data_IF_041609519369
#
_entry.id   IF_041609519369
#
_cell.length_a   1.000
_cell.length_b   1.000
_cell.length_c   1.000
_cell.angle_alpha   90.00
_cell.angle_beta   90.00
_cell.angle_gamma   90.00
#
_symmetry.space_group_name_H-M   'P 1'
#
loop_
_entity.id
_entity.type
_entity.pdbx_description
1 polymer ?
#
# COMPACT_ATOMS: atom_id res chain seq x y z
N UNK A 1 -16.37 4.82 19.81
CA UNK A 1 -15.82 5.13 18.95
C UNK A 1 -14.21 4.30 18.81
N UNK A 2 -14.17 3.21 18.11
CA UNK A 2 -12.64 2.60 17.89
C UNK A 2 -11.42 3.56 17.68
N UNK A 3 -10.77 3.52 18.55
CA UNK A 3 -9.55 4.26 18.22
C UNK A 3 -9.26 4.02 16.72
N UNK A 4 -8.43 4.44 16.07
CA UNK A 4 -7.79 4.55 14.48
C UNK A 4 -6.60 3.43 15.03
N UNK A 5 -6.33 2.37 14.41
CA UNK A 5 -5.31 2.14 14.31
C UNK A 5 -3.99 2.37 14.41
N UNK A 6 -2.79 2.32 15.36
CA UNK A 6 -1.64 3.22 14.91
C UNK A 6 -0.57 2.63 14.51
N UNK A 7 0.56 3.61 13.52
CA UNK A 7 1.46 3.21 12.37
C UNK A 7 2.54 3.52 12.96
N UNK A 8 3.73 2.86 12.56
CA UNK A 8 5.09 3.24 12.47
C UNK A 8 5.24 4.35 12.21
N UNK A 9 6.17 5.30 13.17
CA UNK A 9 5.86 6.66 12.49
C UNK A 9 7.90 6.88 12.68
N UNK A 10 8.52 6.32 13.51
CA UNK A 10 10.05 6.45 13.57
C UNK A 10 10.18 5.18 13.90
N UNK A 11 11.82 5.52 13.82
CA UNK A 11 12.82 4.36 13.58
C UNK A 11 14.29 4.98 14.22
N UNK A 12 14.56 4.58 15.34
CA UNK A 12 15.86 4.63 15.90
C UNK A 12 16.96 3.83 16.06
N UNK A 13 18.36 3.76 15.60
CA UNK A 13 19.46 2.80 16.13
C UNK A 13 20.69 3.46 16.21
N UNK A 14 20.40 3.49 18.06
CA UNK A 14 21.47 4.82 19.10
C UNK A 14 22.55 4.55 18.57
N UNK A 15 22.89 3.18 18.75
CA UNK A 15 24.55 2.84 18.07
C UNK A 15 25.33 3.35 16.87
N UNK A 16 24.54 3.44 16.00
CA UNK A 16 24.55 3.30 14.66
C UNK A 16 24.07 4.74 14.45
N UNK A 17 23.97 6.24 15.30
CA UNK A 17 23.52 7.17 15.02
C UNK A 17 22.12 7.34 14.03
N UNK A 18 21.55 6.15 14.11
CA UNK A 18 19.92 6.13 12.70
C UNK A 18 18.90 7.02 14.06
N UNK A 19 18.35 7.72 13.19
CA UNK A 19 17.29 8.25 13.79
C UNK A 19 16.26 9.39 12.61
N UNK A 20 15.63 8.02 12.57
CA UNK A 20 14.07 7.92 10.93
C UNK A 20 12.89 8.40 10.94
N UNK A 21 12.36 9.23 10.47
CA UNK A 21 11.01 9.52 10.66
C UNK A 21 10.35 8.22 9.55
N UNK A 22 9.73 7.36 9.68
CA UNK A 22 8.74 6.39 9.29
C UNK A 22 7.49 6.95 8.71
N UNK A 23 7.90 6.58 7.13
CA UNK A 23 6.24 6.99 6.43
C UNK A 23 5.70 5.36 5.95
N UNK A 24 4.63 5.52 5.53
CA UNK A 24 3.90 4.35 4.96
C UNK A 24 4.54 3.92 3.64
N UNK A 25 4.77 2.44 3.22
CA UNK A 25 5.62 2.22 1.79
C UNK A 25 4.58 2.72 0.88
N UNK A 26 3.56 2.79 0.87
CA UNK A 26 2.28 3.02 0.47
C UNK A 26 2.18 4.08 -0.56
N UNK A 27 3.34 5.53 -0.09
CA UNK A 27 3.34 6.34 -0.37
C UNK A 27 4.70 6.84 -1.44
N UNK A 28 5.67 5.20 -1.68
CA UNK A 28 6.18 5.28 -2.62
C UNK A 28 6.09 5.73 -4.25
N UNK A 29 6.06 6.35 -4.96
CA UNK A 29 5.91 6.80 -6.39
C UNK A 29 6.58 5.37 -7.18
N UNK A 30 5.69 4.77 -7.83
CA UNK A 30 6.10 3.55 -8.94
C UNK A 30 7.36 4.47 -10.05
N UNK A 31 8.70 3.89 -9.95
CA UNK A 31 8.83 2.37 -9.70
C UNK A 31 9.47 2.85 -8.22
N UNK A 32 8.74 2.34 -7.25
CA UNK A 32 9.33 1.15 -5.69
C UNK A 32 10.99 1.91 -5.33
N UNK A 33 10.99 2.72 -5.21
CA UNK A 33 12.29 3.34 -4.54
C UNK A 33 12.01 4.28 -3.60
N UNK A 34 12.60 3.96 -2.51
CA UNK A 34 12.44 4.31 -1.23
C UNK A 34 12.42 5.91 -1.46
N UNK A 35 12.07 7.00 -0.49
CA UNK A 35 12.07 8.16 -0.44
C UNK A 35 14.00 8.36 0.73
N UNK A 36 14.27 9.33 0.59
CA UNK A 36 15.28 10.40 1.53
C UNK A 36 14.82 10.94 2.49
N UNK A 37 15.49 10.35 3.22
CA UNK A 37 15.60 10.92 4.89
C UNK A 37 14.31 10.67 5.66
N UNK A 38 13.95 9.55 5.02
CA UNK A 38 12.81 8.46 5.71
C UNK A 38 12.92 7.10 5.68
N UNK A 39 12.55 6.63 6.32
CA UNK A 39 12.53 4.79 6.09
C UNK A 39 10.97 4.69 5.43
N UNK A 40 10.40 3.73 5.24
CA UNK A 40 9.10 3.51 4.97
C UNK A 40 8.96 2.11 5.71
N UNK A 41 7.86 1.98 6.25
CA UNK A 41 7.33 0.80 6.67
C UNK A 41 6.31 -0.11 5.56
N UNK A 42 6.87 -1.22 5.36
CA UNK A 42 5.95 -2.27 4.30
C UNK A 42 4.89 -2.70 4.44
N UNK A 43 3.62 -2.28 4.55
CA UNK A 43 2.62 -2.08 5.05
C UNK A 43 1.99 -3.62 5.09
N UNK A 44 2.26 -4.68 4.08
CA UNK A 44 1.79 -6.06 4.67
C UNK A 44 2.63 -6.79 6.03
N UNK A 45 3.28 -5.98 6.47
CA UNK A 45 3.81 -6.80 7.01
C UNK A 45 2.90 -6.41 8.52
N UNK A 46 3.56 -6.92 9.75
CA UNK A 46 2.91 -6.35 11.11
C UNK A 46 3.40 -5.19 11.81
N UNK A 47 2.16 -4.37 12.29
CA UNK A 47 2.60 -3.03 12.81
C UNK A 47 3.58 -3.58 14.19
N UNK A 48 4.11 -2.76 14.93
CA UNK A 48 5.13 -2.54 16.33
C UNK A 48 4.64 -3.46 17.29
N UNK A 49 3.24 -3.55 17.10
CA UNK A 49 2.27 -3.54 18.73
C UNK A 49 1.60 -5.34 18.68
N UNK A 50 1.85 -5.52 16.78
CA UNK A 50 1.26 -6.97 16.66
C UNK A 50 2.04 -8.24 16.55
N UNK A 51 1.70 -9.01 17.20
CA UNK A 51 2.38 -10.21 16.23
C UNK A 51 2.38 -10.71 14.92
N UNK A 52 4.21 -11.32 14.48
CA UNK A 52 4.78 -10.93 13.63
C UNK A 52 6.07 -10.49 13.54
N UNK A 53 6.17 -10.07 12.09
CA UNK A 53 7.50 -9.30 12.02
C UNK A 53 6.56 -7.83 11.21
N UNK A 54 7.50 -7.31 11.88
CA UNK A 54 7.70 -5.26 11.73
C UNK A 54 8.47 -5.57 10.49
N UNK A 55 8.49 -4.53 9.25
CA UNK A 55 9.55 -4.66 8.09
C UNK A 55 9.72 -3.03 7.70
N UNK A 56 10.81 -2.72 8.20
CA UNK A 56 11.10 -1.28 7.48
C UNK A 56 12.45 -1.14 6.91
N UNK A 57 12.32 -0.44 5.66
CA UNK A 57 13.07 -0.22 4.64
C UNK A 57 13.74 1.69 4.32
N UNK A 58 14.92 1.06 4.16
CA UNK A 58 15.74 2.01 3.97
C UNK A 58 16.98 2.33 3.38
N UNK A 59 17.58 3.59 2.66
CA UNK A 59 18.60 3.71 2.07
C UNK A 59 19.88 3.35 2.63
N UNK A 60 20.86 2.90 1.89
CA UNK A 60 22.02 2.81 2.42
C UNK A 60 22.77 4.27 2.05
N UNK A 61 22.53 5.01 2.27
CA UNK A 61 23.16 6.63 2.17
C UNK A 61 23.17 7.24 3.38
N UNK A 62 24.28 8.00 3.88
CA UNK A 62 24.44 9.39 4.34
C UNK A 62 23.11 9.61 5.01
N UNK A 63 22.84 9.60 6.84
CA UNK A 63 21.48 9.83 6.94
C UNK A 63 20.28 8.99 7.29
N UNK A 64 20.57 7.83 6.70
CA UNK A 64 20.18 6.55 6.77
C UNK A 64 20.34 5.06 7.11
N UNK A 65 20.10 4.13 6.53
CA UNK A 65 20.66 3.00 6.78
C UNK A 65 22.25 2.15 6.46
N UNK A 66 22.83 3.58 6.06
CA UNK A 66 24.14 3.43 5.45
C UNK A 66 25.06 2.73 6.59
N UNK A 67 24.94 3.30 7.97
CA UNK A 67 25.45 2.90 9.36
C UNK A 67 25.34 1.33 9.26
N UNK A 68 24.23 1.06 9.06
CA UNK A 68 23.95 -0.53 9.06
C UNK A 68 24.93 -1.58 8.25
N UNK A 69 24.53 -1.15 6.84
CA UNK A 69 25.67 -1.70 6.17
C UNK A 69 26.54 -1.48 6.38
N UNK A 70 27.78 0.04 6.96
CA UNK A 70 29.30 -0.26 6.64
C UNK A 70 29.50 -1.35 8.28
N UNK A 71 28.58 -1.57 8.89
CA UNK A 71 28.67 -2.25 10.20
C UNK A 71 28.52 -3.84 10.15
N UNK A 72 27.68 -3.77 8.92
CA UNK A 72 27.62 -5.04 8.56
C UNK A 72 28.80 -5.81 7.67
N UNK A 73 29.26 -4.95 7.26
CA UNK A 73 30.30 -5.07 6.61
C UNK A 73 31.78 -5.70 7.38
N UNK A 74 31.76 -4.75 8.83
CA UNK A 74 32.72 -5.15 9.85
C UNK A 74 32.46 -6.36 10.28
N UNK A 75 33.20 -7.38 10.57
CA UNK A 75 32.94 -8.49 11.25
C UNK A 75 31.88 -9.07 11.07
N UNK A 76 31.16 -9.46 9.37
CA UNK A 76 30.45 -9.94 9.68
C UNK A 76 29.10 -9.99 10.19
N UNK A 77 28.74 -8.28 10.10
CA UNK A 77 27.57 -7.85 11.24
C UNK A 77 27.48 -8.58 12.30
N UNK A 78 29.01 -9.06 13.39
CA UNK A 78 28.31 -9.52 14.42
C UNK A 78 28.70 -7.98 15.08
N UNK A 79 28.88 -6.93 15.32
CA UNK A 79 28.87 -5.76 15.75
C UNK A 79 27.70 -5.24 16.03
N UNK A 80 26.39 -5.59 14.89
CA UNK A 80 25.29 -5.72 14.98
C UNK A 80 24.38 -5.88 16.40
N UNK A 81 24.79 -7.72 16.48
CA UNK A 81 24.12 -8.39 17.45
C UNK A 81 24.21 -7.81 18.92
N UNK A 82 23.07 -7.82 19.33
CA UNK A 82 22.61 -7.38 20.56
C UNK A 82 22.77 -5.77 20.79
N UNK A 83 22.79 -4.80 19.61
CA UNK A 83 22.39 -3.75 19.81
C UNK A 83 21.20 -3.44 19.50
N UNK A 84 20.48 -2.23 20.42
CA UNK A 84 19.19 -1.92 20.17
C UNK A 84 18.13 -1.35 19.40
N UNK A 85 17.13 -1.35 18.59
CA UNK A 85 16.16 -0.56 18.20
C UNK A 85 15.07 -0.36 18.58
N UNK A 86 14.49 1.15 18.49
CA UNK A 86 13.29 1.58 18.74
C UNK A 86 12.59 1.97 17.87
N UNK A 87 11.40 1.14 17.54
CA UNK A 87 10.52 1.55 16.53
C UNK A 87 8.73 2.48 17.31
N UNK A 88 8.90 3.49 16.85
CA UNK A 88 7.70 4.36 17.20
C UNK A 88 6.33 4.42 16.77
N UNK A 89 5.61 4.64 17.34
CA UNK A 89 4.40 4.92 16.22
C UNK A 89 3.28 6.14 17.04
N UNK A 90 2.40 6.34 15.78
CA UNK A 90 1.60 7.63 16.21
C UNK A 90 1.20 8.38 17.26
N UNK A 91 0.31 7.16 18.06
CA UNK A 91 -0.29 6.87 19.22
C UNK A 91 0.49 7.33 20.54
N UNK A 92 1.99 7.61 19.89
CA UNK A 92 2.97 7.88 21.04
C UNK A 92 3.56 6.36 21.88
N UNK A 93 3.65 5.69 21.10
CA UNK A 93 4.57 4.07 21.75
C UNK A 93 5.74 3.89 21.50
N UNK A 94 6.61 3.45 22.28
CA UNK A 94 8.18 2.97 21.72
C UNK A 94 7.99 1.45 22.16
N UNK A 95 8.62 0.90 21.05
CA UNK A 95 8.69 -0.39 20.75
C UNK A 95 10.37 -1.12 20.92
N UNK A 96 10.71 -1.73 22.07
CA UNK A 96 12.44 -1.80 21.79
C UNK A 96 12.37 -2.97 21.55
N UNK A 97 13.83 -3.24 20.37
CA UNK A 97 13.83 -4.37 19.98
C UNK A 97 15.33 -4.74 20.12
N UNK A 98 16.22 -6.03 20.18
CA UNK A 98 17.51 -6.51 20.42
C UNK A 98 17.64 -6.63 19.12
N UNK A 99 18.66 -6.74 17.97
CA UNK A 99 19.13 -7.48 16.91
C UNK A 99 20.14 -8.52 17.49
N UNK A 100 19.37 -10.00 16.84
CA UNK A 100 19.69 -11.21 16.96
C UNK A 100 20.17 -11.91 15.84
N UNK A 101 20.26 -11.42 14.31
CA UNK A 101 20.55 -11.85 13.31
C UNK A 101 20.74 -10.90 12.26
N UNK A 102 22.24 -11.33 11.74
CA UNK A 102 22.32 -10.35 10.48
C UNK A 102 22.79 -10.71 9.44
N UNK A 103 21.52 -10.83 8.35
CA UNK A 103 21.59 -11.98 7.12
C UNK A 103 22.14 -11.09 6.27
N UNK A 104 23.32 -11.22 5.65
CA UNK A 104 23.84 -10.40 4.14
C UNK A 104 23.41 -10.82 3.26
N UNK A 105 23.60 -10.34 1.75
CA UNK A 105 23.45 -10.65 0.73
C UNK A 105 21.58 -11.54 0.49
N UNK A 106 20.64 -11.10 1.22
CA UNK A 106 19.51 -11.92 0.62
C UNK A 106 19.11 -11.43 -0.06
N UNK A 107 18.26 -12.28 -1.17
CA UNK A 107 17.49 -11.93 -2.50
C UNK A 107 16.18 -12.07 -2.47
N UNK A 108 15.80 -12.42 -0.83
CA UNK A 108 14.47 -12.61 -0.38
C UNK A 108 14.35 -12.89 0.93
N UNK A 109 12.90 -12.87 1.11
CA UNK A 109 11.94 -13.19 2.66
C UNK A 109 12.02 -14.48 3.43
N UNK A 110 13.14 -15.51 2.85
CA UNK A 110 13.40 -16.94 3.21
C UNK A 110 12.93 -17.09 4.83
N UNK A 111 14.08 -16.25 5.32
CA UNK A 111 14.46 -16.10 6.73
C UNK A 111 13.40 -15.68 7.19
N UNK A 112 12.40 -15.31 6.76
CA UNK A 112 10.97 -14.62 7.83
C UNK A 112 9.77 -16.30 7.76
N UNK A 113 10.13 -17.18 7.14
CA UNK A 113 9.63 -18.06 6.95
C UNK A 113 9.54 -19.26 8.28
N UNK A 114 10.51 -19.23 9.12
CA UNK A 114 11.19 -19.76 9.81
C UNK A 114 10.63 -19.39 11.27
N UNK A 115 10.46 -17.97 11.48
CA UNK A 115 9.65 -17.51 12.58
C UNK A 115 8.41 -17.66 13.03
N UNK A 116 8.69 -17.48 14.35
CA UNK A 116 7.01 -17.78 15.42
C UNK A 116 6.17 -16.76 14.98
N UNK A 117 5.19 -17.08 14.87
CA UNK A 117 3.85 -16.09 14.50
C UNK A 117 3.70 -15.45 15.59
N UNK A 118 4.01 -15.93 16.67
CA UNK A 118 2.87 -15.61 17.90
C UNK A 118 3.74 -14.59 18.54
N UNK A 119 5.05 -14.58 17.77
CA UNK A 119 6.40 -13.38 18.82
C UNK A 119 6.36 -12.07 18.22
N UNK A 120 6.69 -11.03 18.24
CA UNK A 120 7.24 -9.73 17.70
C UNK A 120 8.42 -9.61 17.14
N UNK A 121 8.74 -9.66 16.01
CA UNK A 121 9.85 -9.34 15.54
C UNK A 121 9.99 -8.05 14.64
N UNK A 122 11.12 -7.47 14.32
CA UNK A 122 11.36 -6.03 13.64
C UNK A 122 12.63 -6.60 12.37
N UNK A 123 12.78 -6.22 11.09
CA UNK A 123 13.48 -6.55 10.27
C UNK A 123 13.69 -5.11 9.74
N UNK A 124 14.88 -4.85 10.27
CA UNK A 124 15.62 -3.47 9.17
C UNK A 124 16.24 -4.07 7.69
N UNK A 125 15.57 -3.69 6.72
CA UNK A 125 16.08 -4.15 5.63
C UNK A 125 16.54 -2.78 4.83
N UNK A 126 18.16 -2.53 3.61
CA UNK A 126 18.89 -1.56 2.77
C UNK A 126 19.37 -2.80 1.81
N UNK A 127 20.09 -1.61 0.96
CA UNK A 127 20.65 -2.31 -0.40
C UNK A 127 22.31 -2.82 0.38
N UNK A 128 22.55 -3.42 -0.51
CA UNK A 128 24.53 -4.28 -0.46
C UNK A 128 25.17 -3.35 -1.63
N UNK A 129 24.36 -3.27 -2.27
CA UNK A 129 25.09 -2.47 -3.83
C UNK A 129 24.24 -1.12 -4.20
N UNK A 130 25.08 -0.89 -5.63
CA UNK A 130 24.51 0.16 -5.98
C UNK A 130 23.12 -0.20 -5.95
N UNK A 131 22.59 1.31 -7.01
CA UNK A 131 20.91 1.40 -7.38
C UNK A 131 21.06 -0.21 -8.33
N UNK A 132 19.61 -0.37 -7.96
CA UNK A 132 19.26 -1.94 -8.69
C UNK A 132 19.72 -3.31 -8.41
N UNK A 133 20.51 -3.48 -6.92
CA UNK A 133 21.31 -4.30 -6.99
C UNK A 133 20.21 -5.18 -5.64
N UNK A 134 19.96 -6.35 -6.41
CA UNK A 134 19.27 -7.62 -6.07
C UNK A 134 19.41 -8.10 -4.24
N UNK A 135 20.74 -7.94 -4.20
CA UNK A 135 21.14 -8.14 -2.50
C UNK A 135 20.79 -7.25 -1.50
N UNK A 136 20.29 -7.40 -0.19
CA UNK A 136 19.71 -6.80 0.34
C UNK A 136 20.60 -7.48 2.05
N UNK A 137 20.82 -6.54 2.81
CA UNK A 137 20.91 -6.19 3.96
C UNK A 137 20.00 -6.52 4.64
N UNK A 138 19.48 -7.05 5.63
CA UNK A 138 18.47 -7.83 6.09
C UNK A 138 19.03 -8.31 7.88
N UNK A 139 18.50 -7.42 8.95
CA UNK A 139 18.79 -6.87 10.38
C UNK A 139 17.17 -7.57 11.20
N UNK A 140 17.93 -8.68 11.93
CA UNK A 140 16.54 -9.24 12.48
C UNK A 140 16.41 -8.69 13.92
N UNK A 141 15.70 -8.30 14.29
CA UNK A 141 15.51 -8.46 15.85
C UNK A 141 14.53 -8.53 16.66
N UNK A 142 14.63 -8.87 18.09
CA UNK A 142 13.40 -9.42 18.78
C UNK A 142 13.13 -8.65 19.41
N UNK A 143 11.36 -8.46 20.20
CA UNK A 143 10.75 -7.52 20.83
C UNK A 143 11.03 -8.01 22.29
N UNK A 144 12.10 -6.48 22.76
CA UNK A 144 12.56 -6.32 24.25
C UNK A 144 10.76 -5.85 25.04
N UNK A 145 10.83 -4.73 24.72
CA UNK A 145 9.94 -4.04 25.72
C UNK A 145 9.16 -2.61 24.96
N UNK A 146 7.75 -2.24 25.88
CA UNK A 146 6.68 -1.38 25.39
C UNK A 146 7.02 -0.25 26.40
N UNK A 147 6.23 1.06 25.67
CA UNK A 147 6.49 2.17 26.50
C UNK A 147 6.17 3.37 26.05
N UNK A 148 5.14 3.67 26.89
CA UNK A 148 4.48 5.18 26.42
C UNK A 148 5.51 6.30 26.66
N UNK A 149 5.57 7.03 25.73
CA UNK A 149 6.07 8.20 25.07
C UNK A 149 5.42 9.79 25.17
N UNK A 150 6.41 10.73 25.17
CA UNK A 150 5.12 11.90 24.54
C UNK A 150 4.93 11.82 22.85
N UNK A 151 3.88 11.84 22.59
CA UNK A 151 3.44 11.99 20.47
C UNK A 151 4.31 12.55 20.27
N UNK A 152 5.00 13.94 20.46
CA UNK A 152 5.80 14.54 19.77
C UNK A 152 7.45 14.37 19.32
N UNK A 153 7.65 13.35 20.47
CA UNK A 153 8.99 12.16 19.94
C UNK A 153 8.31 11.27 19.46
N UNK A 154 7.43 10.75 19.26
CA UNK A 154 7.35 9.83 18.51
C UNK A 154 7.14 9.48 17.23
N UNK A 155 6.20 10.47 16.53
CA UNK A 155 5.74 11.18 15.58
C UNK A 155 6.24 12.53 14.75
N UNK A 156 7.55 12.51 14.59
CA UNK A 156 8.45 13.79 14.28
C UNK A 156 8.04 13.43 12.78
N UNK A 157 7.60 15.35 12.44
CA UNK A 157 7.17 15.11 11.00
C UNK A 157 8.47 14.91 9.74
N UNK A 158 8.19 14.17 8.96
CA UNK A 158 8.30 13.55 8.00
C UNK A 158 8.37 13.99 6.76
N UNK A 159 9.92 14.25 6.23
CA UNK A 159 10.64 15.37 4.84
C UNK A 159 10.81 14.45 3.67
N UNK A 160 9.92 13.35 3.29
CA UNK A 160 10.53 12.60 2.26
C UNK A 160 10.93 13.47 0.78
N UNK A 161 12.04 12.98 0.49
CA UNK A 161 12.11 13.49 -0.68
C UNK A 161 12.34 12.59 -2.41
N UNK A 162 12.48 12.73 -3.06
CA UNK A 162 13.15 12.14 -4.16
C UNK A 162 14.65 11.70 -3.91
N UNK A 163 15.30 10.24 -3.59
CA UNK A 163 16.72 10.17 -3.94
C UNK A 163 17.47 10.50 -4.98
N UNK A 164 17.46 11.61 -6.18
CA UNK A 164 17.30 11.55 -7.42
C UNK A 164 18.92 12.15 -7.08
N UNK A 165 20.50 11.80 -7.67
CA UNK A 165 21.80 11.92 -7.24
C UNK A 165 21.22 13.95 -7.79
N UNK A 166 22.10 15.09 -7.01
CA UNK A 166 21.33 15.79 -7.34
C UNK A 166 22.44 16.53 -8.58
N UNK A 167 23.17 15.78 -8.99
CA UNK A 167 23.99 15.23 -10.26
C UNK A 167 24.44 15.25 -11.57
N UNK A 168 22.43 14.63 -11.98
CA UNK A 168 22.50 14.39 -13.06
C UNK A 168 21.68 15.96 -13.67
N UNK A 169 21.13 16.60 -13.17
CA UNK A 169 20.99 17.70 -13.30
C UNK A 169 21.85 18.89 -13.72
N UNK A 170 22.69 18.26 -14.80
CA UNK A 170 23.67 19.39 -15.42
C UNK A 170 23.73 20.72 -14.99
N UNK A 171 24.71 21.62 -14.69
CA UNK A 171 24.54 23.09 -14.38
C UNK A 171 24.60 23.67 -15.91
N UNK A 172 22.92 24.73 -15.62
CA UNK A 172 22.64 25.41 -16.94
C UNK A 172 23.60 26.52 -16.61
N UNK A 173 24.38 26.45 -17.91
CA UNK A 173 25.33 27.36 -18.64
C UNK A 173 24.60 28.61 -18.09
N UNK A 174 25.36 30.03 -17.32
CA UNK A 174 24.75 30.99 -17.04
C UNK A 174 24.16 31.75 -18.08
N UNK A 175 23.05 31.97 -18.53
CA UNK A 175 22.54 32.79 -19.66
C UNK A 175 22.95 34.05 -19.43
N UNK A 176 23.56 34.87 -20.50
CA UNK A 176 23.83 36.26 -20.38
C UNK A 176 22.38 37.37 -19.69
N UNK A 177 23.05 38.25 -18.87
CA UNK A 177 22.04 39.21 -18.18
C UNK A 177 21.24 39.75 -19.48
N UNK A 178 19.61 39.38 -19.25
CA UNK A 178 18.61 39.77 -20.45
C UNK A 178 17.76 40.98 -19.19
N UNK A 179 17.53 41.68 -20.34
CA UNK A 179 17.68 43.36 -20.03
C UNK A 179 16.27 43.21 -19.22
N UNK A 180 15.85 44.36 -18.36
CA UNK A 180 14.65 44.84 -17.35
C UNK A 180 13.54 44.85 -18.12
N UNK A 181 12.40 44.64 -18.27
CA UNK A 181 11.00 44.61 -18.44
C UNK A 181 10.46 44.96 -17.56
N UNK A 182 9.66 46.72 -17.41
CA UNK A 182 8.29 46.48 -16.07
C UNK A 182 7.23 45.86 -16.23
N UNK A 183 6.55 45.61 -15.27
CA UNK A 183 5.40 45.19 -15.04
C UNK A 183 4.39 45.82 -15.37
N UNK A 184 2.93 45.67 -16.11
CA UNK A 184 2.04 46.48 -16.39
C UNK A 184 1.30 45.76 -15.41
N UNK A 185 0.36 46.84 -14.16
CA UNK A 185 -0.77 46.51 -13.80
C UNK A 185 -1.64 46.75 -14.05
N UNK A 186 -2.87 45.29 -13.71
CA UNK A 186 -4.36 45.10 -14.48
C UNK A 186 -5.32 45.29 -13.02
N UNK A 187 -5.85 46.07 -12.59
CA UNK A 187 -6.39 46.40 -11.47
C UNK A 187 -7.44 45.02 -11.74
N UNK A 188 -8.28 44.00 -10.93
CA UNK A 188 -9.09 42.97 -10.91
C UNK A 188 -10.49 44.02 -10.52
N UNK A 189 -11.56 44.21 -10.72
CA UNK A 189 -13.08 44.52 -9.99
C UNK A 189 -13.52 43.67 -9.25
N UNK A 190 -13.53 44.05 -7.94
CA UNK A 190 -14.34 43.62 -6.85
C UNK A 190 -16.27 43.11 -6.90
N UNK A 191 -16.04 42.06 -6.39
CA UNK A 191 -17.47 41.02 -6.05
C UNK A 191 -18.21 41.68 -5.25
N UNK A 192 -19.56 42.06 -5.61
CA UNK A 192 -20.99 42.82 -4.71
C UNK A 192 -21.42 41.86 -4.38
N UNK A 193 -21.96 41.67 -3.26
CA UNK A 193 -23.00 40.61 -2.14
C UNK A 193 -24.26 40.85 -2.60
N UNK A 194 -24.98 39.79 -2.71
CA UNK A 194 -26.69 39.80 -2.54
C UNK A 194 -27.28 39.92 -1.50
N UNK A 195 -28.53 40.26 -0.95
CA UNK A 195 -28.54 40.53 0.17
C UNK A 195 -29.83 39.61 1.00
N UNK A 196 -29.75 39.54 2.19
CA UNK A 196 -30.67 38.84 3.36
C UNK A 196 -32.02 38.11 2.83
N UNK A 197 -31.90 37.38 3.61
CA UNK A 197 -33.55 36.99 4.24
C UNK A 197 -34.62 36.12 3.63
N UNK A 198 -34.85 34.77 4.22
CA UNK A 198 -35.95 34.14 4.68
C UNK A 198 -35.74 33.33 6.04
N UNK A 199 -36.70 33.08 7.06
CA UNK A 199 -37.21 32.04 8.14
C UNK A 199 -37.18 31.02 7.83
N UNK A 200 -36.53 29.76 8.43
CA UNK A 200 -37.07 28.62 8.27
C UNK A 200 -37.89 28.05 9.35
N UNK A 201 -38.83 27.50 9.31
CA UNK A 201 -39.67 26.76 9.99
C UNK A 201 -39.00 25.68 10.83
N UNK A 202 -39.64 25.85 12.34
CA UNK A 202 -38.90 24.57 12.99
C UNK A 202 -40.08 23.50 13.20
N UNK A 203 -39.28 21.90 12.45
CA UNK A 203 -40.34 20.87 12.76
C UNK A 203 -40.37 20.39 14.51
N UNK A 204 -41.36 20.31 15.62
CA UNK A 204 -41.19 19.20 16.39
C UNK A 204 -41.39 17.67 16.02
N UNK A 205 -40.13 17.30 16.69
CA UNK A 205 -40.48 16.00 16.82
C UNK A 205 -40.40 15.01 18.28
N UNK A 206 -41.35 14.28 18.50
CA UNK A 206 -41.81 13.23 19.32
C UNK A 206 -40.50 12.34 19.96
N UNK A 207 -40.41 12.66 21.36
CA UNK A 207 -39.42 11.64 21.79
C UNK A 207 -39.73 10.01 21.74
N UNK A 208 -38.33 9.61 21.41
CA UNK A 208 -38.53 8.39 20.24
C UNK A 208 -38.00 7.28 21.84
N UNK A 209 -38.10 6.29 22.37
CA UNK A 209 -37.33 5.65 24.16
C UNK A 209 -36.48 4.83 23.54
N UNK A 210 -35.06 5.02 24.17
CA UNK A 210 -33.96 4.85 24.53
C UNK A 210 -34.18 3.13 24.69
N UNK A 211 -33.30 2.51 23.63
CA UNK A 211 -32.87 1.02 24.03
C UNK A 211 -31.89 0.91 24.91
N UNK A 212 -31.93 0.20 25.76
CA UNK A 212 -31.28 -0.43 26.90
C UNK A 212 -29.79 -0.94 26.25
N UNK A 213 -28.87 -1.09 27.59
CA UNK A 213 -27.72 -2.15 27.34
C UNK A 213 -26.68 -2.65 26.54
N UNK A 214 -25.37 -1.82 26.86
CA UNK A 214 -24.44 -2.26 25.89
C UNK A 214 -23.69 -3.09 26.58
N UNK A 215 -23.63 -4.61 26.68
CA UNK A 215 -22.86 -5.83 27.22
C UNK A 215 -21.03 -5.53 26.90
N UNK A 216 -20.41 -5.33 27.81
CA UNK A 216 -18.85 -5.23 27.53
C UNK A 216 -17.97 -6.24 26.42
N UNK A 217 -17.65 -5.76 25.66
CA UNK A 217 -16.84 -6.10 24.70
C UNK A 217 -15.85 -6.99 25.30
N UNK A 218 -15.58 -7.47 25.30
CA UNK A 218 -14.34 -8.81 25.17
C UNK A 218 -13.36 -8.29 23.71
N UNK A 219 -12.66 -7.49 23.57
CA UNK A 219 -12.04 -7.83 22.51
C UNK A 219 -11.34 -8.62 21.80
N UNK A 220 -12.42 -9.94 20.61
CA UNK A 220 -12.42 -10.32 19.95
C UNK A 220 -12.20 -9.55 18.74
N UNK A 221 -10.39 -10.02 17.95
CA UNK A 221 -9.94 -9.63 16.62
C UNK A 221 -11.03 -9.76 15.61
N UNK A 222 -11.89 -8.27 15.08
CA UNK A 222 -12.52 -8.92 14.20
C UNK A 222 -11.76 -9.48 13.08
N UNK A 223 -12.68 -10.67 12.64
CA UNK A 223 -12.11 -11.15 11.55
C UNK A 223 -11.39 -10.28 10.04
N UNK A 224 -10.22 -10.65 9.74
CA UNK A 224 -9.45 -9.91 9.35
C UNK A 224 -10.34 -9.08 7.85
N UNK A 225 -10.44 -7.85 7.22
CA UNK A 225 -11.37 -7.72 6.37
C UNK A 225 -10.45 -7.44 5.20
N UNK A 226 -10.52 -8.02 4.17
CA UNK A 226 -10.23 -8.17 2.78
C UNK A 226 -10.91 -8.63 1.43
N UNK A 227 -10.31 -8.14 0.53
CA UNK A 227 -10.81 -8.73 -0.83
C UNK A 227 -10.84 -10.50 -1.00
N UNK A 228 -12.13 -10.89 -0.68
CA UNK A 228 -11.27 -12.49 -1.23
C UNK A 228 -12.11 -13.20 -2.13
N UNK A 229 -13.13 -12.76 -2.62
CA UNK A 229 -13.84 -12.66 -4.32
C UNK A 229 -14.44 -11.68 -4.94
N UNK A 230 -14.56 -11.78 -6.80
CA UNK A 230 -14.67 -10.75 -7.31
C UNK A 230 -14.98 -11.25 -8.51
N UNK A 231 -16.40 -10.70 -9.05
CA UNK A 231 -17.41 -11.37 -9.99
C UNK A 231 -17.62 -10.26 -11.11
N UNK A 232 -17.57 -10.36 -12.57
CA UNK A 232 -18.33 -9.71 -13.30
C UNK A 232 -18.93 -10.22 -14.27
N UNK A 233 -20.16 -10.27 -13.83
CA UNK A 233 -21.53 -11.69 -14.14
C UNK A 233 -21.76 -11.28 -15.54
N UNK A 234 -21.87 -9.97 -15.91
CA UNK A 234 -21.75 -9.27 -17.40
C UNK A 234 -20.64 -10.28 -18.28
N UNK A 235 -19.67 -10.26 -17.82
CA UNK A 235 -18.21 -10.59 -18.88
C UNK A 235 -17.66 -12.22 -18.17
N UNK A 236 -18.83 -13.09 -17.96
CA UNK A 236 -18.29 -14.62 -16.95
C UNK A 236 -17.19 -14.31 -16.46
N UNK A 237 -16.95 -13.46 -15.30
CA UNK A 237 -15.38 -13.46 -14.69
C UNK A 237 -16.05 -13.80 -13.11
N UNK A 238 -15.23 -14.90 -12.68
CA UNK A 238 -15.50 -15.06 -11.12
C UNK A 238 -14.04 -15.95 -10.50
N UNK A 239 -13.79 -15.22 -9.86
CA UNK A 239 -12.22 -15.91 -9.08
C UNK A 239 -12.43 -15.26 -7.85
N UNK A 240 -11.62 -16.00 -6.91
CA UNK A 240 -10.90 -16.11 -5.42
C UNK A 240 -9.84 -14.97 -5.97
N UNK A 241 -10.16 -14.46 -4.67
CA UNK A 241 -8.60 -13.44 -4.88
C UNK A 241 -8.46 -13.39 -3.61
N UNK A 242 -7.04 -13.57 -4.20
CA UNK A 242 -5.89 -14.06 -3.12
C UNK A 242 -4.94 -12.54 -2.62
N UNK A 243 -4.33 -12.75 -1.42
CA UNK A 243 -2.95 -11.21 -1.36
C UNK A 243 -2.48 -11.80 -2.04
N UNK A 244 -1.86 -10.64 -2.99
CA UNK A 244 -0.58 -10.19 -3.93
C UNK A 244 0.52 -10.37 -3.23
N UNK A 245 0.91 -10.71 -2.24
CA UNK A 245 2.02 -11.52 -1.49
C UNK A 245 1.89 -12.76 -1.39
N UNK A 246 1.28 -13.52 -1.92
CA UNK A 246 1.11 -15.10 -2.33
C UNK A 246 1.98 -15.13 -3.62
N UNK A 247 2.52 -14.19 -4.44
CA UNK A 247 3.31 -14.56 -5.81
C UNK A 247 4.52 -15.49 -5.68
N UNK A 248 4.28 -16.92 -6.56
CA UNK A 248 5.52 -17.32 -6.73
C UNK A 248 6.79 -16.77 -7.14
N UNK A 249 7.62 -16.97 -6.93
CA UNK A 249 9.61 -16.65 -7.56
C UNK A 249 9.44 -16.76 -8.78
N UNK A 250 9.74 -15.98 -9.55
CA UNK A 250 10.33 -14.52 -9.18
C UNK A 250 8.75 -13.15 -9.83
N UNK A 251 8.15 -13.39 -9.15
CA UNK A 251 7.33 -12.40 -9.09
C UNK A 251 6.06 -12.49 -10.44
N UNK A 252 5.67 -14.05 -10.61
CA UNK A 252 4.66 -14.37 -11.70
C UNK A 252 3.24 -13.88 -11.24
N UNK A 253 2.11 -13.28 -11.66
CA UNK A 253 1.11 -13.84 -11.27
C UNK A 253 0.55 -15.21 -10.48
N UNK A 254 -0.39 -15.36 -10.26
CA UNK A 254 -0.98 -16.94 -10.01
C UNK A 254 -2.33 -17.29 -10.74
N UNK A 255 -2.91 -18.39 -11.54
CA UNK A 255 -3.70 -18.35 -12.37
C UNK A 255 -4.61 -19.04 -11.61
N UNK A 256 -5.60 -18.74 -11.83
CA UNK A 256 -7.12 -19.24 -11.36
C UNK A 256 -7.84 -18.25 -10.00
N UNK A 257 -6.94 -17.72 -10.02
CA UNK A 257 -7.24 -16.50 -8.81
C UNK A 257 -6.74 -14.97 -8.95
N UNK A 258 -7.71 -13.94 -8.91
CA UNK A 258 -7.30 -12.85 -8.51
C UNK A 258 -6.52 -12.50 -8.03
N UNK A 259 -6.13 -11.39 -7.81
CA UNK A 259 -4.56 -10.59 -6.78
C UNK A 259 -5.19 -9.29 -6.29
N UNK A 260 -5.35 -9.40 -4.90
CA UNK A 260 -5.43 -7.64 -4.32
C UNK A 260 -3.85 -6.69 -4.05
N UNK A 261 -3.66 -5.53 -4.72
CA UNK A 261 -2.37 -4.94 -3.70
C UNK A 261 -2.50 -4.50 -2.97
N UNK A 262 -1.73 -5.40 -1.63
CA UNK A 262 -1.85 -5.14 -0.10
C UNK A 262 -1.23 -4.05 0.68
N UNK A 263 -0.60 -2.67 -0.18
CA UNK A 263 -0.37 -1.64 -0.51
C UNK A 263 -0.87 -0.65 -0.56
N UNK A 264 -2.83 -1.00 -1.41
CA UNK A 264 -3.66 0.23 -1.44
C UNK A 264 -5.19 -0.61 -0.85
N UNK A 265 -5.81 0.12 -0.31
CA UNK A 265 -7.24 0.18 0.31
C UNK A 265 -7.91 -1.25 0.24
N UNK A 266 -8.51 -1.84 1.13
CA UNK A 266 -9.22 -2.93 1.26
C UNK A 266 -10.90 -2.09 0.43
N UNK A 267 -11.88 -3.33 0.08
CA UNK A 267 -12.91 -2.73 -0.06
C UNK A 267 -13.36 -1.77 0.85
N UNK A 268 -14.21 -0.79 0.58
CA UNK A 268 -15.17 -0.26 1.44
C UNK A 268 -13.98 1.02 2.85
N UNK A 269 -12.77 0.69 2.36
CA UNK A 269 -12.17 1.95 2.64
C UNK A 269 -11.88 2.82 2.07
N UNK A 270 -11.55 4.39 2.97
CA UNK A 270 -11.06 5.28 1.97
C UNK A 270 -9.80 5.42 0.65
N UNK A 271 -9.95 4.83 -0.39
CA UNK A 271 -8.89 4.95 -1.47
C UNK A 271 -9.21 3.92 -2.50
N UNK A 272 -8.46 3.23 -3.14
CA UNK A 272 -8.21 2.82 -4.27
C UNK A 272 -7.91 0.92 -4.02
N UNK A 273 -8.78 0.30 -3.92
CA UNK A 273 -9.12 -1.46 -4.22
C UNK A 273 -8.57 -1.72 -5.18
N UNK A 274 -7.20 -2.50 -5.47
CA UNK A 274 -6.56 -2.54 -6.53
C UNK A 274 -6.27 -3.96 -6.73
N UNK A 275 -7.21 -4.90 -8.24
CA UNK A 275 -7.39 -6.21 -8.01
C UNK A 275 -6.58 -6.74 -9.41
N UNK A 276 -6.10 -7.34 -9.49
CA UNK A 276 -4.88 -7.66 -10.28
C UNK A 276 -5.45 -9.52 -11.41
N UNK A 277 -5.73 -9.83 -11.95
CA UNK A 277 -5.33 -11.18 -12.78
C UNK A 277 -4.83 -11.18 -14.16
N UNK A 278 -4.85 -12.26 -14.80
CA UNK A 278 -3.81 -12.74 -15.46
C UNK A 278 -5.02 -12.13 -16.93
N UNK A 279 -4.87 -11.83 -18.34
CA UNK A 279 -5.72 -12.10 -19.33
C UNK A 279 -5.75 -13.26 -20.00
N UNK A 280 -5.98 -14.23 -19.39
CA UNK A 280 -5.93 -15.74 -19.97
C UNK A 280 -7.37 -16.60 -19.74
N UNK A 281 -7.63 -17.31 -20.58
CA UNK A 281 -8.95 -18.10 -20.26
C UNK A 281 -9.08 -18.32 -18.42
N UNK A 282 -10.36 -18.24 -18.18
CA UNK A 282 -11.26 -18.25 -17.09
C UNK A 282 -10.47 -17.50 -16.27
N UNK A 283 -9.92 -16.48 -16.51
CA UNK A 283 -9.92 -14.80 -15.65
C UNK A 283 -9.70 -13.97 -16.08
N UNK A 284 -8.87 -12.75 -16.28
CA UNK A 284 -9.34 -11.53 -17.10
C UNK A 284 -9.37 -11.42 -18.49
N UNK A 285 -9.47 -11.97 -19.12
CA UNK A 285 -9.49 -12.85 -20.93
C UNK A 285 -10.53 -11.95 -21.09
N UNK A 286 -11.81 -12.04 -20.71
CA UNK A 286 -13.12 -11.47 -20.52
C UNK A 286 -13.07 -9.84 -21.20
N UNK A 287 -12.72 -9.62 -19.41
CA UNK A 287 -12.46 -8.11 -19.89
C UNK A 287 -11.32 -7.45 -20.74
N UNK A 288 -10.18 -8.05 -21.28
CA UNK A 288 -9.62 -7.93 -22.10
C UNK A 288 -10.21 -7.56 -23.30
N UNK A 289 -10.91 -8.81 -23.94
CA UNK A 289 -11.43 -8.84 -25.10
C UNK A 289 -12.89 -7.49 -25.34
N UNK A 290 -13.39 -7.74 -23.50
CA UNK A 290 -14.17 -6.52 -23.72
C UNK A 290 -13.84 -5.33 -23.86
N UNK A 291 -12.73 -5.00 -23.96
CA UNK A 291 -11.68 -3.81 -23.93
C UNK A 291 -11.59 -3.40 -25.22
N UNK A 292 -11.18 -4.35 -26.15
CA UNK A 292 -11.18 -4.09 -27.73
C UNK A 292 -12.28 -3.33 -28.28
N UNK A 293 -13.24 -4.20 -27.83
CA UNK A 293 -14.67 -3.59 -28.29
C UNK A 293 -15.26 -2.41 -28.30
N UNK A 294 -14.99 -1.35 -29.26
CA UNK A 294 -15.20 0.13 -28.88
C UNK A 294 -14.51 0.70 -28.02
N UNK A 295 -13.16 0.97 -28.12
CA UNK A 295 -12.22 0.91 -27.11
C UNK A 295 -13.00 0.88 -25.67
N UNK A 296 -13.77 -0.58 -25.22
CA UNK A 296 -14.40 -0.32 -23.98
C UNK A 296 -15.51 0.80 -23.36
N UNK A 297 -16.16 0.96 -24.59
CA UNK A 297 -17.21 1.69 -24.07
C UNK A 297 -18.59 0.99 -24.14
N UNK A 298 -18.50 -0.53 -24.01
CA UNK A 298 -19.54 -0.94 -23.95
C UNK A 298 -19.76 -1.61 -22.60
N UNK A 299 -18.03 -1.39 -21.48
CA UNK A 299 -18.03 -1.91 -20.43
C UNK A 299 -18.43 -0.76 -19.36
N UNK A 300 -19.00 0.29 -19.78
CA UNK A 300 -19.35 1.36 -19.02
C UNK A 300 -20.80 1.38 -18.66
N UNK A 301 -21.13 1.39 -17.35
CA UNK A 301 -22.26 0.63 -16.39
C UNK A 301 -22.58 -0.52 -16.33
N UNK A 302 -21.50 -1.32 -16.41
CA UNK A 302 -21.71 -3.07 -15.82
C UNK A 302 -21.13 -2.99 -14.35
N UNK A 303 -21.59 -3.42 -13.69
CA UNK A 303 -21.51 -3.82 -12.34
C UNK A 303 -19.77 -4.96 -11.80
N UNK A 304 -19.44 -4.62 -10.84
CA UNK A 304 -18.36 -5.79 -10.26
C UNK A 304 -18.90 -5.80 -8.92
N UNK A 305 -18.87 -7.64 -8.54
CA UNK A 305 -19.29 -7.23 -7.13
C UNK A 305 -18.10 -7.93 -6.76
N UNK A 306 -17.28 -7.44 -5.23
CA UNK A 306 -15.86 -7.89 -5.01
C UNK A 306 -16.38 -7.90 -3.10
N UNK A 307 -16.64 -9.29 -3.02
CA UNK A 307 -16.51 -9.94 -1.67
C UNK A 307 -15.51 -10.19 -0.68
N UNK A 308 -15.85 -9.98 0.53
CA UNK A 308 -14.83 -9.62 1.84
C UNK A 308 -14.88 -11.08 2.63
N UNK A 309 -13.93 -11.39 3.17
CA UNK A 309 -13.59 -12.73 4.11
C UNK A 309 -14.52 -12.18 5.05
N UNK A 310 -15.19 -11.06 5.57
CA UNK A 310 -16.24 -11.31 6.54
C UNK A 310 -17.55 -11.12 6.09
N UNK A 311 -17.95 -11.30 4.95
CA UNK A 311 -19.01 -11.90 4.08
C UNK A 311 -19.50 -10.31 4.12
N UNK A 312 -19.14 -9.46 3.51
CA UNK A 312 -19.57 -8.54 3.26
C UNK A 312 -19.17 -8.19 1.14
N UNK A 313 -20.70 -8.08 0.95
CA UNK A 313 -20.46 -7.83 -0.76
C UNK A 313 -20.55 -6.28 -1.11
N UNK A 314 -19.15 -6.02 -1.82
CA UNK A 314 -19.01 -4.49 -2.21
C UNK A 314 -19.94 -4.40 -3.71
N UNK A 315 -20.70 -3.57 -3.96
CA UNK A 315 -20.86 -3.49 -5.30
C UNK A 315 -20.45 -2.18 -6.73
N UNK A 316 -19.90 -2.50 -7.36
CA UNK A 316 -19.30 -0.96 -8.06
C UNK A 316 -19.85 -1.17 -9.68
N UNK A 317 -20.07 0.39 -9.99
CA UNK A 317 -20.02 0.55 -11.59
C UNK A 317 -19.04 0.64 -12.25
N UNK A 318 -18.53 0.07 -13.37
CA UNK A 318 -17.47 0.94 -14.48
C UNK A 318 -18.00 1.87 -14.72
N UNK A 319 -17.12 2.84 -14.63
CA UNK A 319 -17.23 4.09 -15.11
C UNK A 319 -16.18 4.77 -16.34
N UNK A 320 -14.93 4.07 -16.22
CA UNK A 320 -13.61 4.54 -17.10
C UNK A 320 -13.04 3.05 -17.36
N UNK A 321 -12.51 3.23 -19.04
CA UNK A 321 -11.71 1.97 -19.11
C UNK A 321 -10.34 2.81 -19.53
N UNK A 322 -9.38 2.27 -18.83
CA UNK A 322 -7.96 2.58 -19.35
C UNK A 322 -7.37 1.48 -20.46
N UNK A 323 -7.12 1.75 -21.78
CA UNK A 323 -5.91 1.10 -22.46
C UNK A 323 -4.40 1.50 -22.16
N UNK A 324 -3.85 0.78 -22.87
CA UNK A 324 -2.64 1.04 -22.91
C UNK A 324 -1.82 1.98 -21.47
N UNK A 325 -1.77 1.66 -20.53
CA UNK A 325 -1.72 2.53 -18.99
C UNK A 325 -0.05 1.99 -19.03
N UNK A 326 0.98 2.36 -18.63
CA UNK A 326 2.45 1.71 -18.41
C UNK A 326 2.82 2.10 -16.90
N UNK A 327 1.74 2.57 -16.43
CA UNK A 327 1.70 2.99 -15.06
C UNK A 327 0.99 2.59 -13.84
N UNK A 328 1.18 3.24 -12.85
CA UNK A 328 -0.39 2.78 -11.44
C UNK A 328 -0.94 4.43 -11.00
N UNK A 329 -0.64 5.26 -12.04
CA UNK A 329 -0.91 6.67 -11.87
C UNK A 329 -3.19 6.40 -11.94
N UNK A 330 -3.53 5.30 -12.15
CA UNK A 330 -4.90 5.13 -12.58
C UNK A 330 -5.23 4.94 -10.98
N UNK A 331 -4.33 4.21 -10.13
CA UNK A 331 -4.80 4.05 -8.88
C UNK A 331 -5.16 5.28 -7.73
N UNK A 332 -4.88 6.32 -8.08
CA UNK A 332 -4.46 7.44 -7.34
C UNK A 332 -4.88 8.87 -8.48
N UNK A 333 -4.77 8.97 -9.67
CA UNK A 333 -5.39 9.86 -10.79
C UNK A 333 -7.33 10.45 -10.67
N UNK A 334 -7.29 11.46 -10.15
CA UNK A 334 -8.77 11.87 -10.01
C UNK A 334 -9.56 11.38 -9.10
N UNK A 335 -8.87 10.33 -7.97
CA UNK A 335 -9.52 10.09 -6.66
C UNK A 335 -9.75 11.39 -5.81
N UNK A 336 -10.62 11.30 -5.23
CA UNK A 336 -11.55 12.47 -4.16
C UNK A 336 -11.24 12.15 -3.14
N UNK A 337 -10.62 13.04 -2.12
CA UNK A 337 -10.89 12.71 -0.71
C UNK A 337 -12.07 11.99 -0.65
N UNK A 338 -11.98 10.70 0.03
CA UNK A 338 -13.07 9.90 1.06
C UNK A 338 -13.55 8.69 -0.50
N UNK A 339 -13.21 8.93 -1.18
CA UNK A 339 -13.55 8.29 -3.00
C UNK A 339 -13.25 6.28 -2.18
N UNK A 340 -14.16 5.80 -2.26
CA UNK A 340 -13.88 4.47 -2.50
C UNK A 340 -14.15 3.58 -3.56
N UNK A 341 -12.99 3.42 -4.29
CA UNK A 341 -12.77 3.29 -5.85
C UNK A 341 -11.83 1.71 -6.00
N UNK A 342 -12.71 1.09 -7.02
CA UNK A 342 -12.23 -0.28 -7.34
C UNK A 342 -11.01 -0.02 -8.78
N UNK A 343 -9.59 -0.51 -8.69
CA UNK A 343 -9.80 -0.77 -10.21
C UNK A 343 -9.40 -2.65 -9.97
N UNK A 344 -9.86 -2.79 -11.48
CA UNK A 344 -9.13 -4.28 -11.86
C UNK A 344 -7.98 -4.07 -12.85
N UNK A 345 -6.97 -4.82 -13.00
CA UNK A 345 -6.20 -4.41 -13.72
C UNK A 345 -5.46 -6.15 -14.75
N UNK A 346 -5.25 -5.76 -16.32
CA UNK A 346 -4.92 -7.16 -16.74
C UNK A 346 -3.57 -6.60 -17.62
N UNK A 347 -2.91 -7.73 -18.39
CA UNK A 347 -1.94 -7.29 -19.27
C UNK A 347 -3.00 -7.06 -20.55
N UNK A 348 -2.22 -6.65 -21.44
CA UNK A 348 -2.70 -5.76 -22.89
C UNK A 348 -2.22 -7.22 -24.10
N UNK A 349 -1.22 -7.95 -23.84
CA UNK A 349 -0.05 -8.61 -24.51
C UNK A 349 0.89 -9.45 -23.76
N UNK A 350 1.12 -10.43 -25.00
CA UNK A 350 1.78 -11.96 -24.59
C UNK A 350 3.14 -11.08 -23.73
N UNK A 351 3.25 -12.33 -22.74
CA UNK A 351 4.84 -12.02 -22.00
C UNK A 351 5.73 -10.54 -21.57
N UNK A 352 5.30 -9.96 -20.68
CA UNK A 352 6.13 -8.76 -19.95
C UNK A 352 5.53 -7.32 -21.23
N UNK A 353 4.88 -7.60 -21.88
CA UNK A 353 4.05 -6.77 -22.63
C UNK A 353 3.97 -5.65 -21.37
N UNK A 354 4.41 -4.15 -21.40
CA UNK A 354 4.37 -3.43 -20.70
C UNK A 354 3.10 -2.57 -20.53
N UNK A 355 2.28 -2.70 -21.54
CA UNK A 355 1.21 -2.16 -21.40
C UNK A 355 -0.54 -2.75 -20.76
N UNK A 356 -0.64 -2.21 -20.10
CA UNK A 356 -1.96 -2.86 -19.17
C UNK A 356 -2.86 -2.27 -19.60
N UNK A 357 -4.36 -3.15 -19.04
CA UNK A 357 -5.94 -2.52 -18.84
C UNK A 357 -6.09 -1.92 -17.86
N UNK A 358 -6.25 -0.95 -17.30
CA UNK A 358 -7.30 -0.46 -16.04
C UNK A 358 -8.48 -0.36 -15.89
N UNK A 359 -9.48 -1.15 -15.40
CA UNK A 359 -10.52 -0.48 -15.72
C UNK A 359 -11.20 0.49 -14.54
N UNK A 360 -11.52 1.02 -13.94
CA UNK A 360 -11.96 1.86 -12.60
C UNK A 360 -13.81 1.73 -12.89
N UNK A 361 -14.11 1.56 -11.73
CA UNK A 361 -15.49 1.53 -11.15
C UNK A 361 -15.41 2.27 -9.73
N UNK A 362 -16.88 2.51 -9.42
CA UNK A 362 -16.90 3.60 -8.70
C UNK A 362 -18.29 2.92 -7.43
N UNK A 363 -17.99 2.79 -6.23
CA UNK A 363 -18.83 2.16 -5.58
C UNK A 363 -20.42 2.16 -5.20
N UNK A 364 -21.20 1.70 -5.65
CA UNK A 364 -22.44 1.79 -5.50
C UNK A 364 -23.34 1.49 -4.24
N UNK A 365 -23.32 0.09 -3.41
CA UNK A 365 -23.55 -0.17 -2.16
C UNK A 365 -22.94 -1.52 -1.89
N UNK A 366 -23.56 -1.24 -0.39
CA UNK A 366 -22.58 -2.39 0.58
C UNK A 366 -23.32 -3.34 1.56
N UNK A 367 -23.52 -4.79 1.09
CA UNK A 367 -24.44 -5.51 1.38
C UNK A 367 -23.91 -6.62 2.28
N UNK A 368 -24.35 -7.50 3.22
CA UNK A 368 -24.25 -8.88 3.87
C UNK A 368 -24.45 -9.67 2.16
N UNK A 369 -23.40 -10.69 2.87
CA UNK A 369 -22.90 -11.96 1.85
C UNK A 369 -23.13 -13.24 2.60
N UNK A 370 -23.63 -14.63 1.67
CA UNK A 370 -23.26 -15.78 1.97
C UNK A 370 -21.74 -15.56 2.38
N UNK A 371 -21.34 -16.31 3.71
CA UNK A 371 -19.72 -16.32 3.87
C UNK A 371 -19.12 -17.62 3.30
N UNK A 372 -19.84 -18.75 2.91
CA UNK A 372 -19.24 -19.45 1.87
C UNK A 372 -19.21 -18.70 0.71
N UNK A 373 -19.95 -18.19 -0.04
CA UNK A 373 -20.12 -17.49 -1.50
C UNK A 373 -19.53 -16.59 -1.42
N UNK A 374 -19.07 -15.74 -0.01
CA UNK A 374 -17.76 -14.79 -0.27
C UNK A 374 -16.74 -15.46 -0.15
N UNK A 375 -16.09 -16.55 0.11
CA UNK A 375 -15.36 -17.35 0.81
C UNK A 375 -14.73 -18.24 -0.13
N UNK A 376 -14.54 -18.79 -1.59
CA UNK A 376 -14.30 -19.81 -2.15
C UNK A 376 -12.87 -20.32 -1.69
N UNK A 377 -13.04 -21.22 -1.62
CA UNK A 377 -11.41 -21.99 -1.98
C UNK A 377 -10.29 -21.32 -3.16
N UNK A 378 -9.61 -20.99 -2.60
CA UNK A 378 -8.70 -20.59 -3.47
C UNK A 378 -7.80 -21.75 -3.87
N UNK A 379 -7.46 -21.82 -5.20
CA UNK A 379 -6.78 -22.86 -5.80
C UNK A 379 -5.60 -22.49 -6.63
N UNK A 380 -4.62 -21.75 -6.23
CA UNK A 380 -3.75 -20.42 -6.71
C UNK A 380 -2.77 -21.53 -7.86
N UNK A 381 -2.53 -21.44 -9.01
CA UNK A 381 -1.29 -22.84 -10.23
C UNK A 381 -0.64 -21.65 -10.34
N UNK A 382 0.93 -22.37 -10.40
CA UNK A 382 1.80 -21.49 -11.61
C UNK A 382 1.33 -21.23 -12.83
N UNK A 383 1.31 -20.37 -13.39
CA UNK A 383 0.79 -19.59 -14.82
C UNK A 383 2.23 -20.47 -15.87
N UNK A 384 3.26 -20.58 -15.14
CA UNK A 384 4.72 -20.19 -16.38
C UNK A 384 3.84 -21.79 -17.10
N UNK A 385 3.98 -22.23 -18.25
CA UNK A 385 3.97 -23.35 -18.93
C UNK A 385 4.69 -24.75 -18.38
N UNK A 386 4.58 -25.26 -17.66
CA UNK A 386 5.48 -26.23 -17.68
C UNK A 386 6.63 -27.18 -19.05
N UNK A 387 7.62 -27.04 -18.69
CA UNK A 387 8.46 -27.59 -19.82
C UNK A 387 7.86 -28.81 -20.49
N UNK A 388 6.91 -29.42 -20.80
CA UNK A 388 6.06 -30.40 -21.13
C UNK A 388 5.35 -30.60 -22.08
N UNK A 389 6.28 -30.48 -23.03
CA UNK A 389 5.40 -31.02 -24.52
C UNK A 389 6.66 -30.93 -25.62
N UNK A 390 7.78 -30.99 -24.99
CA UNK A 390 9.28 -30.94 -26.40
C UNK A 390 9.43 -32.40 -26.82
#
# INVERSE_FOLDING_TARGET
>A
MLQPPAYASRVTVAASEIDLPVVSGDLQPPPSYPFCDVAAYITRFAQPYEPGVTYISAHAQEGMFLPLLEASLRSDGRELIGQQVDVYTDDGMRYGYTITEVNRHAVDYTFLADLPRDQRYLVLQTSEGPFGTVEKLQVLAVALDEEAVDPAVADPEANPRDCRPEELTGGATPSPPEAEASPVIISAPTPSSPPDGVPTPTPDDPASPAPSSSPAAVGTFAPAHFASRVVVEELDVDLPVVSGDLQPPPNYPFCDVAAYVTFLAQPGEPGTTYITAHAQEGMFLPILDASQRRDGQEMLGMTIDVYTSDALRYRYEIWQVWRHITDRTIATEGLNPGEARLVLQTSEGPFGTPEKLGVVARLLDVTEADAEFANPDAEPRDCRPTDADD
#
